data_IF_790685318005
#
_entry.id   IF_790685318005
#
_cell.length_a   1.000
_cell.length_b   1.000
_cell.length_c   1.000
_cell.angle_alpha   90.00
_cell.angle_beta   90.00
_cell.angle_gamma   90.00
#
_symmetry.space_group_name_H-M   'P 1'
#
loop_
_entity.id
_entity.type
_entity.pdbx_description
1 polymer ?
#
# COMPACT_ATOMS: atom_id res chain seq x y z
N UNK A 1 -36.91 24.04 -36.70
CA UNK A 1 -35.96 24.17 -34.78
C UNK A 1 -34.94 23.38 -34.74
N UNK A 2 -33.50 23.38 -34.84
CA UNK A 2 -33.09 22.50 -34.71
C UNK A 2 -32.33 21.97 -33.28
N UNK A 3 -32.71 20.73 -33.12
CA UNK A 3 -32.48 20.06 -31.59
C UNK A 3 -31.00 20.39 -31.17
N UNK A 4 -31.00 20.60 -29.50
CA UNK A 4 -29.56 21.04 -29.02
C UNK A 4 -28.99 19.23 -28.94
N UNK A 5 -28.15 19.51 -29.99
CA UNK A 5 -27.15 18.12 -30.33
C UNK A 5 -25.94 18.39 -28.49
N UNK A 6 -26.45 17.41 -27.48
CA UNK A 6 -25.97 17.19 -26.23
C UNK A 6 -24.64 16.66 -26.54
N UNK A 7 -23.72 17.01 -26.47
CA UNK A 7 -22.15 16.61 -26.47
C UNK A 7 -22.07 16.15 -25.61
N UNK A 8 -21.71 14.77 -25.20
CA UNK A 8 -21.45 13.89 -23.94
C UNK A 8 -20.18 14.71 -23.08
N UNK A 9 -19.78 15.16 -22.24
CA UNK A 9 -18.77 15.60 -21.29
C UNK A 9 -17.66 14.25 -21.54
N UNK A 10 -16.25 14.69 -21.32
CA UNK A 10 -15.61 13.74 -21.48
C UNK A 10 -15.79 13.06 -20.18
N UNK A 11 -16.10 11.78 -20.00
CA UNK A 11 -16.31 10.95 -18.79
C UNK A 11 -14.63 10.86 -17.84
N UNK A 12 -15.18 11.50 -16.19
CA UNK A 12 -14.14 11.47 -15.50
C UNK A 12 -13.20 10.03 -15.55
N UNK A 13 -12.28 9.82 -16.37
CA UNK A 13 -11.60 8.46 -16.24
C UNK A 13 -11.18 7.79 -14.85
N UNK A 14 -11.36 7.07 -14.35
CA UNK A 14 -11.11 7.00 -12.85
C UNK A 14 -9.66 6.77 -12.79
N UNK A 15 -8.76 7.40 -11.89
CA UNK A 15 -7.80 7.35 -12.17
C UNK A 15 -7.31 5.88 -11.75
N UNK A 16 -6.31 4.96 -11.78
CA UNK A 16 -5.57 3.98 -11.49
C UNK A 16 -5.51 4.23 -10.37
N UNK A 17 -6.23 3.71 -9.08
CA UNK A 17 -5.89 3.63 -7.58
C UNK A 17 -5.30 2.07 -7.29
N UNK A 18 -3.49 3.04 -7.00
CA UNK A 18 -2.99 1.38 -6.50
C UNK A 18 -3.48 0.26 -5.96
N UNK A 19 -2.95 -1.19 -5.88
CA UNK A 19 -3.73 -2.01 -5.36
C UNK A 19 -3.48 -2.17 -4.08
N UNK A 20 -4.24 -2.38 -2.94
CA UNK A 20 -4.48 -2.32 -1.57
C UNK A 20 -2.93 -3.23 -1.28
N UNK A 21 -1.41 -2.78 -0.42
CA UNK A 21 -0.72 -3.44 -0.66
C UNK A 21 -1.01 -3.86 0.74
N UNK A 22 -0.76 -4.94 1.44
CA UNK A 22 -0.86 -5.52 2.88
C UNK A 22 0.45 -5.88 3.24
N UNK A 23 0.63 -5.73 4.39
CA UNK A 23 1.77 -5.91 5.26
C UNK A 23 1.22 -6.47 6.43
N UNK A 24 2.53 -8.03 6.73
CA UNK A 24 2.00 -8.71 7.55
C UNK A 24 3.27 -9.01 8.53
N UNK A 25 3.10 -8.69 9.70
CA UNK A 25 4.41 -8.48 10.59
C UNK A 25 4.74 -10.23 10.64
N UNK A 26 6.03 -10.40 10.90
CA UNK A 26 6.57 -11.82 11.14
C UNK A 26 6.32 -12.35 12.64
N UNK A 27 6.85 -11.17 13.48
CA UNK A 27 6.57 -11.34 14.97
C UNK A 27 5.20 -12.04 15.38
N UNK A 28 3.92 -10.97 15.24
CA UNK A 28 3.11 -11.52 15.87
C UNK A 28 1.64 -11.06 14.97
N UNK A 29 1.85 -11.43 13.96
CA UNK A 29 0.95 -11.42 13.03
C UNK A 29 -0.04 -10.46 12.71
N UNK A 30 0.07 -9.52 13.20
CA UNK A 30 -0.67 -8.17 12.63
C UNK A 30 -0.53 -7.66 11.59
N UNK A 31 -1.74 -7.34 11.00
CA UNK A 31 -1.96 -6.88 9.77
C UNK A 31 -2.11 -5.14 9.51
N UNK A 32 -1.34 -4.75 8.29
CA UNK A 32 -1.74 -3.48 8.05
C UNK A 32 -1.66 -2.75 6.89
N UNK A 33 -3.16 -2.71 6.24
CA UNK A 33 -3.94 -2.20 4.89
C UNK A 33 -3.62 -0.74 4.62
N UNK A 34 -2.60 -0.48 3.61
CA UNK A 34 -2.89 0.35 2.70
C UNK A 34 -2.75 0.30 1.60
N UNK A 35 -3.00 1.74 0.52
CA UNK A 35 -3.10 1.86 -0.40
C UNK A 35 -1.99 2.51 -1.20
N UNK A 36 -1.03 1.93 -0.45
CA UNK A 36 0.37 2.82 -0.95
C UNK A 36 1.64 1.61 -0.83
N UNK A 37 2.10 1.56 -1.90
CA UNK A 37 3.34 0.35 -1.91
C UNK A 37 5.01 0.34 -0.95
N UNK A 38 4.59 1.46 0.13
CA UNK A 38 5.28 2.12 1.01
C UNK A 38 5.53 2.05 2.14
N UNK A 39 6.38 0.81 2.75
CA UNK A 39 6.50 0.35 4.00
C UNK A 39 5.60 1.37 5.48
N UNK A 40 4.73 0.54 6.13
CA UNK A 40 4.05 1.19 7.36
C UNK A 40 5.26 2.61 7.93
N UNK A 41 4.99 3.21 8.53
CA UNK A 41 5.48 3.85 9.51
C UNK A 41 5.78 3.19 10.90
N UNK A 42 6.89 3.58 11.63
CA UNK A 42 7.14 2.52 12.07
C UNK A 42 7.94 0.82 12.63
N UNK A 43 7.44 0.22 10.66
CA UNK A 43 7.64 -1.18 10.43
C UNK A 43 9.03 -0.75 9.66
N UNK A 44 9.29 -2.16 9.83
CA UNK A 44 10.78 -2.29 9.54
C UNK A 44 10.84 -3.53 8.77
N UNK A 45 11.96 -3.58 7.67
CA UNK A 45 12.04 -4.81 6.92
C UNK A 45 13.13 -5.48 7.18
N UNK A 46 13.34 -6.92 7.37
CA UNK A 46 14.59 -7.60 7.60
C UNK A 46 14.53 -8.71 6.25
N UNK A 47 15.88 -8.58 5.75
CA UNK A 47 16.51 -9.42 4.26
C UNK A 47 17.33 -10.79 5.64
N UNK A 48 16.17 -11.92 5.18
CA UNK A 48 16.33 -12.76 6.20
C UNK A 48 16.47 -14.08 5.39
N UNK A 49 17.54 -14.78 4.34
CA UNK A 49 17.34 -16.30 3.96
C UNK A 49 17.12 -15.88 2.48
N UNK A 50 16.95 -14.80 1.48
CA UNK A 50 16.28 -13.75 0.33
C UNK A 50 15.24 -13.86 0.54
N UNK A 51 14.72 -13.59 1.30
CA UNK A 51 13.18 -12.79 1.65
C UNK A 51 12.98 -12.02 2.62
N UNK A 52 11.76 -11.10 2.31
CA UNK A 52 11.68 -9.67 3.46
C UNK A 52 10.95 -10.13 3.89
N UNK A 53 11.27 -10.15 5.21
CA UNK A 53 10.17 -9.84 6.18
C UNK A 53 9.85 -8.88 6.91
N UNK A 54 8.88 -8.21 6.65
CA UNK A 54 7.70 -7.17 7.89
C UNK A 54 8.11 -7.33 9.12
N UNK A 55 7.96 -6.10 9.76
CA UNK A 55 7.73 -6.34 11.77
C UNK A 55 7.49 -4.94 12.19
N UNK A 56 6.00 -5.10 12.72
CA UNK A 56 5.59 -4.06 13.79
C UNK A 56 6.56 -3.18 14.63
N UNK A 57 6.57 -1.83 14.78
CA UNK A 57 7.14 -1.36 15.60
C UNK A 57 7.53 -1.83 17.23
N UNK A 58 6.14 -3.05 17.62
CA UNK A 58 6.69 -3.67 18.97
C UNK A 58 7.38 -4.59 18.62
N UNK A 59 7.25 -5.68 17.79
CA UNK A 59 8.29 -6.36 17.06
C UNK A 59 9.70 -6.37 16.12
N UNK A 60 9.68 -5.04 16.10
CA UNK A 60 11.04 -4.78 15.31
C UNK A 60 12.07 -4.94 16.32
N UNK A 61 13.29 -5.91 15.29
CA UNK A 61 14.62 -5.78 16.25
C UNK A 61 15.39 -4.67 17.12
N UNK A 62 15.77 -3.84 18.03
CA UNK A 62 16.75 -2.95 18.48
C UNK A 62 18.01 -3.16 17.03
N UNK A 63 18.20 -2.69 15.78
CA UNK A 63 19.01 -2.28 14.69
C UNK A 63 18.27 -2.54 13.44
N UNK A 64 17.51 -2.91 12.95
CA UNK A 64 16.30 -3.42 12.03
C UNK A 64 16.47 -1.70 11.03
N UNK A 65 17.14 -1.78 10.31
CA UNK A 65 17.48 -0.47 9.64
C UNK A 65 16.07 -0.48 8.09
N UNK A 66 15.56 0.47 8.34
CA UNK A 66 14.37 1.01 7.05
C UNK A 66 15.21 1.43 5.58
#
# INVERSE_FOLDING_TARGET
>A
MPSPSRSPRPADQPRPVPPPCTFICTGCECVEHRRTPVLPEGWTTIEARGDILAYCPDCAPAGAVQ
#
